data_IF_837835813343
#
_entry.id   IF_837835813343
#
_cell.length_a   1.000
_cell.length_b   1.000
_cell.length_c   1.000
_cell.angle_alpha   90.00
_cell.angle_beta   90.00
_cell.angle_gamma   90.00
#
_symmetry.space_group_name_H-M   'P 1'
#
loop_
_entity.id
_entity.type
_entity.pdbx_description
1 polymer ?
#
# COMPACT_ATOMS: atom_id res chain seq x y z
N UNK A 1 -31.73 11.41 -43.58
CA UNK A 1 -31.78 10.14 -43.27
C UNK A 1 -29.36 10.29 -43.08
N UNK A 2 -28.84 10.77 -44.36
CA UNK A 2 -27.55 10.57 -44.33
C UNK A 2 -26.70 11.38 -43.47
N UNK A 3 -27.35 12.34 -42.82
CA UNK A 3 -26.54 13.42 -41.80
C UNK A 3 -26.56 12.61 -40.20
N UNK A 4 -27.86 11.82 -40.18
CA UNK A 4 -28.18 11.41 -39.04
C UNK A 4 -27.03 9.94 -38.62
N UNK A 5 -26.74 9.50 -39.63
CA UNK A 5 -25.74 8.55 -39.95
C UNK A 5 -24.00 8.96 -40.01
N UNK A 6 -23.98 9.83 -40.32
CA UNK A 6 -22.56 10.55 -40.07
C UNK A 6 -22.38 11.37 -38.96
N UNK A 7 -22.97 11.98 -37.88
CA UNK A 7 -23.26 11.97 -36.69
C UNK A 7 -23.31 11.31 -35.57
N UNK A 8 -23.60 9.95 -35.81
CA UNK A 8 -23.61 8.71 -35.04
C UNK A 8 -22.09 8.25 -35.43
N UNK A 9 -21.41 8.09 -36.54
CA UNK A 9 -20.14 7.66 -36.27
C UNK A 9 -19.34 8.47 -35.75
N UNK A 10 -19.40 9.87 -35.90
CA UNK A 10 -18.60 11.23 -35.11
C UNK A 10 -18.48 10.62 -33.57
N UNK A 11 -19.59 10.34 -33.16
CA UNK A 11 -19.72 10.28 -32.21
C UNK A 11 -19.51 9.00 -31.28
N UNK A 12 -19.40 7.86 -32.11
CA UNK A 12 -18.81 6.48 -31.78
C UNK A 12 -17.33 6.79 -31.94
N UNK A 13 -16.58 7.50 -32.46
CA UNK A 13 -15.30 7.74 -32.98
C UNK A 13 -14.21 8.29 -31.58
N UNK A 14 -15.51 9.71 -31.39
CA UNK A 14 -14.98 10.30 -30.26
C UNK A 14 -14.51 9.79 -28.70
N UNK A 15 -16.15 8.71 -28.96
CA UNK A 15 -16.15 8.09 -27.50
C UNK A 15 -15.46 7.02 -27.20
N UNK A 16 -14.90 6.43 -28.39
CA UNK A 16 -13.95 5.23 -28.78
C UNK A 16 -12.43 5.81 -28.51
N UNK A 17 -12.21 7.33 -28.88
CA UNK A 17 -10.61 7.67 -28.39
C UNK A 17 -10.54 8.28 -26.93
N UNK A 18 -12.23 8.54 -26.77
CA UNK A 18 -11.81 8.84 -24.63
C UNK A 18 -11.78 7.58 -24.11
N UNK A 19 -12.31 6.54 -24.40
CA UNK A 19 -12.56 5.66 -23.92
C UNK A 19 -10.80 4.99 -24.11
N UNK A 20 -10.34 4.81 -24.74
CA UNK A 20 -9.04 4.63 -25.02
C UNK A 20 -7.78 5.28 -24.26
N UNK A 21 -8.06 6.68 -24.81
CA UNK A 21 -6.86 7.74 -23.52
C UNK A 21 -6.91 7.51 -22.03
N UNK A 22 -8.05 6.86 -21.45
CA UNK A 22 -8.47 6.88 -19.91
C UNK A 22 -7.28 6.31 -19.87
N UNK A 23 -6.00 6.86 -18.78
CA UNK A 23 -4.72 6.24 -17.81
C UNK A 23 -5.25 4.79 -17.43
N UNK A 24 -4.78 3.83 -17.92
CA UNK A 24 -5.33 2.34 -17.46
C UNK A 24 -4.58 1.93 -16.04
N UNK A 25 -3.58 2.90 -15.62
CA UNK A 25 -2.88 3.38 -14.37
C UNK A 25 -3.29 4.16 -14.02
N UNK A 26 -3.32 4.23 -12.64
CA UNK A 26 -4.00 5.27 -11.51
C UNK A 26 -2.60 6.18 -11.15
N UNK A 27 -2.52 7.66 -10.91
CA UNK A 27 -1.03 7.97 -11.18
C UNK A 27 -0.14 7.72 -9.76
N UNK A 28 0.60 7.62 -10.60
CA UNK A 28 1.94 6.68 -9.52
C UNK A 28 1.93 7.76 -8.44
N UNK A 29 1.89 6.72 -7.22
CA UNK A 29 1.66 8.00 -5.78
C UNK A 29 3.29 8.25 -5.70
N UNK A 30 3.41 9.66 -5.19
CA UNK A 30 4.41 9.94 -4.90
C UNK A 30 5.22 9.61 -3.92
N UNK A 31 6.06 8.53 -4.07
CA UNK A 31 7.13 7.40 -2.94
C UNK A 31 7.25 8.74 -1.69
N UNK A 32 7.88 10.15 -2.30
CA UNK A 32 8.83 10.62 -0.83
C UNK A 32 7.62 11.38 0.36
N UNK A 33 6.06 11.18 -0.43
CA UNK A 33 5.17 11.21 0.42
C UNK A 33 5.21 10.30 1.78
N UNK A 34 5.26 9.17 1.72
CA UNK A 34 5.52 7.64 2.29
C UNK A 34 6.55 7.43 3.07
N UNK A 35 7.60 7.99 2.46
CA UNK A 35 9.01 7.84 2.63
C UNK A 35 9.47 8.46 4.28
N UNK A 36 8.78 8.54 5.28
CA UNK A 36 8.98 9.52 6.50
C UNK A 36 9.00 8.83 7.77
N UNK A 37 9.68 9.63 8.48
CA UNK A 37 9.80 9.17 10.18
C UNK A 37 8.72 8.55 10.61
N UNK A 38 7.52 8.99 10.33
CA UNK A 38 6.08 8.96 11.02
C UNK A 38 5.62 7.08 10.81
N UNK A 39 5.85 6.91 8.77
CA UNK A 39 5.70 5.78 8.44
C UNK A 39 6.90 4.63 9.08
N UNK A 40 7.82 5.43 9.03
CA UNK A 40 8.71 4.29 9.86
C UNK A 40 8.36 3.45 11.13
N UNK A 41 8.24 4.53 12.24
CA UNK A 41 7.66 4.30 13.29
C UNK A 41 6.89 2.87 13.07
N UNK A 42 5.73 3.88 12.90
CA UNK A 42 4.32 2.80 12.16
C UNK A 42 4.32 1.77 11.71
N UNK A 43 5.36 1.08 10.61
CA UNK A 43 5.52 0.04 10.57
C UNK A 43 6.58 -0.68 11.69
N UNK A 44 7.45 -0.04 12.14
CA UNK A 44 8.11 -0.62 13.43
C UNK A 44 7.27 -0.65 14.14
N UNK A 45 6.21 -0.56 14.91
CA UNK A 45 5.19 -0.72 16.08
C UNK A 45 4.33 -2.26 15.42
N UNK A 46 3.82 -1.93 14.00
CA UNK A 46 3.26 -2.95 13.82
C UNK A 46 3.77 -4.00 13.27
N UNK A 47 5.12 -4.41 13.00
CA UNK A 47 5.57 -5.97 12.47
C UNK A 47 5.76 -6.82 13.73
N UNK A 48 5.91 -6.42 15.53
CA UNK A 48 6.00 -7.12 15.97
C UNK A 48 4.23 -7.81 16.33
N UNK A 49 3.03 -6.96 16.09
CA UNK A 49 1.57 -7.27 16.16
C UNK A 49 1.36 -8.41 15.33
N UNK A 50 2.10 -8.15 14.61
CA UNK A 50 1.56 -9.25 13.14
C UNK A 50 1.46 -10.90 13.82
N UNK A 51 0.50 -11.60 13.21
CA UNK A 51 0.08 -12.74 13.51
C UNK A 51 1.41 -13.57 12.76
N UNK A 52 1.94 -14.89 13.31
CA UNK A 52 3.32 -15.03 13.13
C UNK A 52 2.88 -16.26 11.87
N UNK A 53 3.40 -16.29 10.70
CA UNK A 53 3.35 -17.18 9.84
C UNK A 53 4.99 -18.09 10.26
N UNK A 54 4.86 -19.16 9.90
CA UNK A 54 5.84 -19.92 10.43
C UNK A 54 7.36 -19.77 9.77
N UNK A 55 7.45 -18.55 8.57
CA UNK A 55 8.37 -18.10 8.29
C UNK A 55 8.10 -16.81 8.15
N UNK A 56 7.27 -15.49 8.65
CA UNK A 56 7.05 -14.52 8.01
C UNK A 56 7.78 -13.41 7.30
N UNK A 57 7.61 -13.02 6.05
CA UNK A 57 7.79 -12.33 4.97
C UNK A 57 6.89 -11.40 5.13
N UNK A 58 7.39 -9.80 5.50
CA UNK A 58 6.40 -8.44 5.04
C UNK A 58 6.87 -7.67 3.77
N UNK A 59 6.05 -7.54 3.22
CA UNK A 59 5.94 -6.43 1.97
C UNK A 59 5.48 -5.58 2.49
N UNK A 60 5.99 -3.79 2.13
CA UNK A 60 5.71 -2.83 2.23
C UNK A 60 5.37 -1.97 1.25
N UNK A 61 3.98 -1.52 0.96
CA UNK A 61 3.88 -1.13 -0.19
C UNK A 61 2.72 0.34 0.13
N UNK A 62 3.01 1.29 -0.98
CA UNK A 62 2.54 2.86 -0.68
C UNK A 62 1.03 2.65 -1.77
N UNK A 63 0.28 3.94 -1.03
CA UNK A 63 -1.09 4.61 -2.01
C UNK A 63 -1.73 3.04 -2.74
N UNK A 64 -2.35 2.67 -3.78
CA UNK A 64 -3.31 1.32 -3.92
C UNK A 64 -2.24 0.33 -3.70
N UNK A 65 -1.37 0.18 -3.17
CA UNK A 65 -0.86 -1.30 -3.12
C UNK A 65 0.55 -1.42 -4.18
N UNK A 66 0.36 -0.67 -5.03
CA UNK A 66 1.51 -0.90 -6.04
C UNK A 66 2.67 -0.17 -6.26
N UNK A 67 2.95 0.89 -5.24
CA UNK A 67 4.10 1.49 -5.28
C UNK A 67 4.68 1.52 -3.98
N UNK A 68 6.08 0.76 -4.43
CA UNK A 68 7.02 0.19 -3.96
C UNK A 68 8.07 1.15 -3.09
N UNK A 69 8.68 1.05 -1.99
CA UNK A 69 9.33 2.30 -1.13
C UNK A 69 10.91 1.99 -1.80
N UNK A 70 11.54 2.59 -1.84
CA UNK A 70 12.77 3.36 -1.98
C UNK A 70 13.92 2.15 -1.48
N UNK A 71 14.82 1.69 -2.18
CA UNK A 71 16.08 1.34 -1.40
C UNK A 71 16.69 1.39 -0.55
N UNK A 72 16.77 2.89 -0.43
CA UNK A 72 17.15 3.80 0.97
C UNK A 72 16.21 3.38 2.29
N UNK A 73 14.61 3.91 1.72
CA UNK A 73 14.05 3.77 2.86
C UNK A 73 13.66 2.46 3.58
N UNK A 74 14.34 1.22 2.71
CA UNK A 74 13.75 -0.26 3.16
C UNK A 74 15.22 -0.48 3.87
N UNK A 75 16.79 -0.09 3.69
CA UNK A 75 17.47 -0.23 4.32
C UNK A 75 17.19 0.57 5.93
N UNK A 76 16.49 1.34 6.22
CA UNK A 76 16.31 1.82 7.30
C UNK A 76 15.42 0.15 8.47
N UNK A 77 14.94 -0.46 7.65
CA UNK A 77 14.40 -2.05 8.51
C UNK A 77 15.09 -2.93 8.22
N UNK A 78 16.88 -2.78 8.44
CA UNK A 78 17.70 -3.90 8.14
C UNK A 78 17.64 -4.49 9.36
N UNK A 79 17.80 -6.23 9.51
CA UNK A 79 17.65 -6.54 10.52
C UNK A 79 16.49 -6.64 11.30
N UNK A 80 15.13 -6.26 10.69
CA UNK A 80 13.58 -6.39 11.13
C UNK A 80 13.30 -7.81 11.41
N UNK A 81 12.54 -8.39 12.34
CA UNK A 81 12.28 -9.39 12.41
C UNK A 81 10.56 -9.55 12.72
N UNK A 82 9.42 -9.58 12.09
CA UNK A 82 9.66 -10.72 10.57
C UNK A 82 10.51 -9.92 9.55
N UNK A 83 11.02 -10.28 8.69
CA UNK A 83 11.90 -9.48 7.99
C UNK A 83 10.82 -9.12 6.98
N UNK A 84 11.42 -7.31 6.67
CA UNK A 84 10.55 -6.61 5.66
C UNK A 84 11.40 -6.46 4.27
N UNK A 85 10.05 -6.78 3.15
CA UNK A 85 10.91 -6.60 1.83
C UNK A 85 9.99 -5.28 1.20
N UNK A 86 10.46 -4.62 -0.16
CA UNK A 86 9.49 -3.75 -0.98
C UNK A 86 8.46 -4.66 -1.26
N UNK A 87 7.62 -4.21 -1.98
CA UNK A 87 6.17 -4.97 -2.72
C UNK A 87 6.90 -5.50 -4.06
N UNK A 88 7.46 -4.81 -4.85
CA UNK A 88 8.44 -4.82 -5.86
C UNK A 88 8.83 -6.84 -6.12
N UNK A 89 9.56 -6.64 -4.68
CA UNK A 89 10.42 -8.34 -4.49
C UNK A 89 8.88 -9.59 -4.57
N UNK A 90 7.44 -8.98 -4.40
CA UNK A 90 6.66 -9.90 -4.27
C UNK A 90 6.35 -10.12 -5.98
N UNK A 91 5.88 -12.21 -5.88
CA UNK A 91 5.03 -12.24 -6.68
C UNK A 91 3.64 -11.75 -6.72
N UNK A 92 2.88 -11.57 -7.56
CA UNK A 92 1.50 -10.72 -7.53
C UNK A 92 0.93 -11.88 -8.30
N UNK A 93 0.48 -12.61 -8.55
CA UNK A 93 -0.54 -13.43 -9.02
C UNK A 93 -2.55 -12.93 -8.23
N UNK A 94 -3.06 -12.77 -9.04
CA UNK A 94 -4.46 -11.95 -8.30
C UNK A 94 -5.30 -12.92 -7.72
N UNK A 95 -5.58 -12.81 -6.40
CA UNK A 95 -6.32 -13.31 -5.98
C UNK A 95 -5.53 -14.91 -5.03
N UNK A 96 -4.16 -15.14 -5.11
CA UNK A 96 -3.23 -15.96 -4.17
C UNK A 96 -2.38 -15.00 -3.83
N UNK A 97 -2.16 -15.93 -2.25
CA UNK A 97 -1.03 -15.71 -1.47
C UNK A 97 0.12 -14.96 -2.01
N UNK A 98 0.92 -14.00 -1.13
CA UNK A 98 1.74 -13.15 -1.77
C UNK A 98 2.99 -14.22 -1.29
N UNK A 99 3.63 -14.08 -2.53
CA UNK A 99 5.10 -15.13 -2.03
C UNK A 99 6.43 -14.01 -2.44
N UNK A 100 7.69 -14.14 -2.01
CA UNK A 100 8.88 -14.13 -2.09
C UNK A 100 9.59 -14.31 -3.30
N UNK A 101 9.45 -13.94 -4.45
CA UNK A 101 9.92 -14.55 -6.05
C UNK A 101 11.50 -15.01 -5.73
N UNK A 102 12.02 -14.76 -5.14
CA UNK A 102 13.28 -15.48 -5.23
C UNK A 102 13.34 -16.76 -4.03
N UNK A 103 12.38 -16.99 -2.81
CA UNK A 103 12.37 -17.80 -2.04
C UNK A 103 11.42 -18.68 -1.98
N UNK A 104 9.68 -18.49 -2.77
CA UNK A 104 8.77 -18.91 -2.21
C UNK A 104 7.90 -18.82 -1.27
N UNK A 105 8.79 -18.20 -0.26
CA UNK A 105 7.92 -18.33 0.98
C UNK A 105 6.52 -17.51 0.99
N UNK A 106 5.50 -17.54 1.68
CA UNK A 106 4.48 -16.80 1.86
C UNK A 106 4.37 -15.55 2.87
N UNK A 107 4.14 -14.55 2.58
CA UNK A 107 4.56 -13.18 3.19
C UNK A 107 3.10 -12.49 3.11
N UNK A 108 2.88 -11.69 4.41
CA UNK A 108 2.13 -10.54 4.04
C UNK A 108 2.44 -9.06 3.67
N UNK A 109 1.62 -8.38 3.07
CA UNK A 109 1.51 -7.08 2.44
C UNK A 109 1.21 -6.25 3.57
N UNK A 110 1.96 -5.28 4.19
CA UNK A 110 1.47 -4.09 4.73
C UNK A 110 1.19 -3.00 3.87
N UNK A 111 -0.03 -2.80 3.65
CA UNK A 111 0.04 -1.54 2.82
C UNK A 111 -0.26 -0.18 3.17
N UNK A 112 0.22 0.99 2.91
CA UNK A 112 -0.27 2.35 4.07
C UNK A 112 -0.75 2.85 2.47
N UNK A 113 -2.09 3.23 2.53
CA UNK A 113 -2.91 3.62 1.32
C UNK A 113 -2.80 4.76 1.43
N UNK A 114 -2.93 5.73 2.41
CA UNK A 114 -2.84 7.02 2.76
C UNK A 114 -2.81 7.58 4.72
N UNK A 115 -2.45 8.94 4.60
CA UNK A 115 -2.57 9.62 5.91
C UNK A 115 -3.16 10.98 5.96
N UNK A 116 -2.96 11.01 6.98
CA UNK A 116 -3.96 12.69 7.32
C UNK A 116 -3.57 13.13 8.69
N UNK A 117 -2.47 14.39 8.48
CA UNK A 117 -2.28 15.01 9.62
C UNK A 117 -3.80 15.28 10.66
N UNK A 118 -3.81 15.03 11.93
CA UNK A 118 -5.28 15.72 12.96
C UNK A 118 -4.65 16.92 13.69
N UNK A 119 -3.44 16.70 14.27
CA UNK A 119 -3.01 17.28 15.18
C UNK A 119 -1.24 17.60 15.14
N UNK A 120 -0.17 18.24 15.04
CA UNK A 120 1.07 18.69 15.03
C UNK A 120 1.59 17.22 15.89
N UNK A 121 2.15 16.76 14.79
CA UNK A 121 2.77 15.27 15.06
C UNK A 121 2.21 13.93 15.73
N UNK A 122 0.64 14.40 14.75
CA UNK A 122 -0.51 13.11 15.14
C UNK A 122 -0.89 12.84 13.61
N UNK A 123 -1.30 11.59 13.52
CA UNK A 123 -1.54 10.92 11.75
C UNK A 123 -2.80 9.85 12.36
N UNK A 124 -3.65 10.18 11.27
CA UNK A 124 -4.76 9.42 10.86
C UNK A 124 -4.21 8.55 9.96
N UNK A 125 -3.65 7.13 10.01
CA UNK A 125 -2.82 6.48 8.81
C UNK A 125 -4.24 5.32 8.78
N UNK A 126 -4.42 5.14 7.31
CA UNK A 126 -5.24 3.92 6.90
C UNK A 126 -3.88 3.32 6.07
N UNK A 127 -4.08 1.71 6.63
CA UNK A 127 -3.51 0.53 6.35
C UNK A 127 -4.45 -0.44 5.71
N UNK A 128 -4.04 -1.16 4.69
CA UNK A 128 -4.45 -2.11 4.75
C UNK A 128 -3.60 -3.62 4.16
N UNK A 129 -3.68 -4.64 4.78
CA UNK A 129 -3.01 -6.09 5.08
C UNK A 129 -4.03 -6.86 4.01
N UNK A 130 -2.70 -7.33 3.09
CA UNK A 130 -3.31 -8.87 2.37
C UNK A 130 -2.70 -10.21 3.37
N UNK A 131 -3.69 -10.95 2.87
CA UNK A 131 -3.41 -12.13 3.60
C UNK A 131 -3.05 -12.57 5.44
N UNK A 132 -4.12 -11.47 5.90
CA UNK A 132 -4.62 -11.57 7.56
C UNK A 132 -5.55 -13.12 7.59
N UNK A 133 -5.76 -14.07 8.04
CA UNK A 133 -6.63 -15.02 8.52
C UNK A 133 -7.07 -15.05 9.20
N UNK A 134 -7.90 -13.78 9.83
CA UNK A 134 -9.15 -13.15 10.10
C UNK A 134 -9.85 -12.57 9.17
N UNK A 135 -9.55 -12.48 7.66
CA UNK A 135 -10.23 -11.51 6.57
C UNK A 135 -10.10 -10.03 6.99
N UNK A 136 -10.10 -9.39 8.45
CA UNK A 136 -9.95 -8.19 8.54
C UNK A 136 -8.59 -7.81 7.80
N UNK A 137 -8.63 -6.69 6.45
CA UNK A 137 -7.57 -6.54 6.28
C UNK A 137 -7.47 -5.14 6.15
N UNK A 138 -8.58 -4.04 6.66
CA UNK A 138 -8.31 -2.80 6.54
C UNK A 138 -8.33 -2.01 8.08
N UNK A 139 -7.22 -1.32 8.51
CA UNK A 139 -7.32 -0.43 10.14
C UNK A 139 -7.16 0.97 9.58
N UNK A 140 -7.87 1.50 10.52
CA UNK A 140 -7.37 3.29 10.65
C UNK A 140 -6.60 3.16 12.03
N UNK A 141 -5.07 3.53 11.93
CA UNK A 141 -4.36 3.44 13.24
C UNK A 141 -3.87 5.41 13.39
N UNK A 142 -4.35 5.75 14.72
CA UNK A 142 -3.90 6.66 15.32
C UNK A 142 -2.11 6.77 15.22
N UNK A 143 -1.36 7.35 14.94
CA UNK A 143 0.06 7.19 14.94
C UNK A 143 0.38 8.89 15.93
N UNK A 144 0.89 8.87 17.24
CA UNK A 144 1.55 10.06 17.16
C UNK A 144 3.02 10.23 18.10
N UNK A 145 4.06 11.38 17.94
CA UNK A 145 5.07 11.58 18.48
C UNK A 145 5.37 11.67 19.73
N UNK A 146 5.53 10.70 20.77
CA UNK A 146 5.69 11.23 22.28
C UNK A 146 7.20 10.77 22.29
N UNK A 147 7.70 11.87 23.36
CA UNK A 147 8.96 11.87 23.88
C UNK A 147 10.01 11.31 22.57
N UNK A 148 9.84 12.10 21.12
CA UNK A 148 10.70 11.93 20.19
C UNK A 148 10.66 10.53 19.17
N UNK A 149 9.81 9.53 19.75
CA UNK A 149 9.19 8.41 19.14
C UNK A 149 7.83 8.09 18.55
N UNK A 150 7.79 7.85 17.66
CA UNK A 150 6.45 7.44 17.24
C UNK A 150 5.43 6.63 17.70
N UNK A 151 4.34 6.51 18.14
CA UNK A 151 4.01 5.29 19.02
C UNK A 151 2.72 5.26 18.40
N UNK A 152 1.53 3.94 18.19
CA UNK A 152 0.16 3.87 18.34
C UNK A 152 -0.46 4.25 19.35
N UNK A 153 -1.93 5.19 19.08
CA UNK A 153 -2.36 5.55 20.28
C UNK A 153 -4.00 4.88 19.99
N UNK A 154 -4.52 4.68 18.88
CA UNK A 154 -5.61 3.79 18.71
C UNK A 154 -5.40 3.02 17.84
N UNK A 155 -6.38 2.22 17.25
CA UNK A 155 -6.65 1.20 16.38
C UNK A 155 -8.09 0.68 15.94
N UNK A 156 -8.66 1.13 14.52
CA UNK A 156 -9.67 0.92 14.36
C UNK A 156 -10.32 0.10 13.09
N UNK A 157 -10.56 -1.01 13.07
CA UNK A 157 -11.22 -1.43 11.80
C UNK A 157 -12.61 -0.43 11.02
N UNK A 158 -11.60 -0.42 9.31
CA UNK A 158 -12.19 0.44 8.86
C UNK A 158 -13.37 -0.43 7.87
#
# INVERSE_FOLDING_TARGET
MRWAVIFITFLLVVVGIWWWQRPTHPPAVNRSLYETDMVEGLVRNLLPELPPPVEPVCFLAFGDGTTSPSHTFMMRFAGTHPQLLACGAAAMPPGLPQFETSSGRPGLTIHIVKFKEILPDTFDVWVSFSNLPDGRNRFTYRIAKIAGEWKIRSRKAA
#
